data_IF_421759623509
#
_entry.id   IF_421759623509
#
_cell.length_a   1.000
_cell.length_b   1.000
_cell.length_c   1.000
_cell.angle_alpha   90.00
_cell.angle_beta   90.00
_cell.angle_gamma   90.00
#
_symmetry.space_group_name_H-M   'P 1'
#
loop_
_entity.id
_entity.type
_entity.pdbx_description
1 polymer ?
#
# COMPACT_ATOMS: atom_id res chain seq x y z
N UNK A 1 -30.17 -11.55 -16.26
CA UNK A 1 -30.11 -10.25 -15.82
C UNK A 1 -29.02 -9.58 -16.34
N UNK A 2 -29.10 -8.63 -16.96
CA UNK A 2 -27.84 -8.03 -17.32
C UNK A 2 -26.66 -6.81 -16.67
N UNK A 3 -25.76 -7.74 -16.38
CA UNK A 3 -24.82 -7.40 -15.41
C UNK A 3 -24.78 -5.68 -15.73
N UNK A 4 -23.96 -5.48 -16.90
CA UNK A 4 -24.47 -3.73 -17.44
C UNK A 4 -25.33 -2.81 -16.63
N UNK A 5 -26.99 -3.12 -17.14
CA UNK A 5 -27.61 -2.64 -15.87
C UNK A 5 -27.81 -2.74 -14.90
N UNK A 6 -27.81 -3.49 -14.36
CA UNK A 6 -27.32 -4.06 -12.61
C UNK A 6 -26.08 -2.74 -12.10
N UNK A 7 -25.32 -2.85 -12.74
CA UNK A 7 -23.98 -2.05 -12.72
C UNK A 7 -24.56 -0.18 -12.58
N UNK A 8 -25.15 0.11 -13.33
CA UNK A 8 -25.65 1.56 -13.77
C UNK A 8 -26.45 1.62 -12.87
N UNK A 9 -27.60 0.88 -12.49
CA UNK A 9 -28.65 0.66 -11.38
C UNK A 9 -27.67 1.28 -9.83
N UNK A 10 -26.65 0.70 -10.08
CA UNK A 10 -25.76 0.94 -8.45
C UNK A 10 -25.34 2.34 -8.20
N UNK A 11 -25.39 3.15 -9.33
CA UNK A 11 -24.87 4.77 -9.40
C UNK A 11 -23.75 4.99 -8.78
N UNK A 12 -22.32 4.45 -9.25
CA UNK A 12 -21.17 4.26 -8.62
C UNK A 12 -20.17 5.77 -9.22
N UNK A 13 -20.23 6.90 -7.87
CA UNK A 13 -19.48 7.71 -8.73
C UNK A 13 -18.10 7.80 -8.59
N UNK A 14 -18.03 8.76 -9.42
CA UNK A 14 -15.97 8.52 -9.66
C UNK A 14 -15.13 8.82 -8.38
N UNK A 15 -14.01 7.84 -8.28
CA UNK A 15 -13.69 7.41 -6.93
C UNK A 15 -13.91 6.47 -6.29
N UNK A 16 -15.87 6.22 -6.54
CA UNK A 16 -15.89 5.33 -5.26
C UNK A 16 -16.45 3.84 -5.94
N UNK A 17 -15.94 2.93 -4.61
CA UNK A 17 -15.89 1.48 -4.71
C UNK A 17 -17.65 1.06 -4.03
N UNK A 18 -18.21 -0.01 -4.75
CA UNK A 18 -19.60 -0.50 -4.02
C UNK A 18 -18.90 -1.97 -3.53
N UNK A 19 -19.44 -2.38 -3.02
CA UNK A 19 -19.37 -3.72 -2.43
C UNK A 19 -20.70 -4.35 -2.11
N UNK A 20 -21.53 -5.38 -2.98
CA UNK A 20 -22.79 -5.64 -3.17
C UNK A 20 -22.71 -7.58 -3.17
N UNK A 21 -24.07 -7.87 -2.88
CA UNK A 21 -24.42 -9.55 -3.31
C UNK A 21 -23.77 -9.39 -4.98
N UNK A 22 -23.23 -10.55 -5.03
CA UNK A 22 -23.39 -11.01 -6.64
C UNK A 22 -24.49 -11.16 -7.49
N UNK A 23 -25.24 -10.26 -8.37
CA UNK A 23 -26.38 -10.76 -8.97
C UNK A 23 -26.72 -11.91 -9.51
N UNK A 24 -25.71 -12.17 -10.14
CA UNK A 24 -25.35 -13.66 -10.67
C UNK A 24 -25.22 -15.02 -9.63
N UNK A 25 -24.78 -15.05 -9.19
CA UNK A 25 -24.18 -16.39 -8.17
C UNK A 25 -24.85 -16.03 -6.62
N UNK A 26 -25.21 -14.75 -6.56
CA UNK A 26 -25.76 -14.78 -5.42
C UNK A 26 -24.99 -14.62 -3.53
N UNK A 27 -24.15 -14.59 -4.59
CA UNK A 27 -23.00 -14.59 -3.10
C UNK A 27 -22.80 -13.53 -2.29
N UNK A 28 -22.87 -13.22 -1.26
CA UNK A 28 -22.75 -12.29 0.11
C UNK A 28 -21.80 -11.30 -0.43
N UNK A 29 -22.00 -10.29 -0.68
CA UNK A 29 -20.98 -9.24 -0.59
C UNK A 29 -19.97 -9.83 -1.45
N UNK A 30 -20.05 -10.35 -2.09
CA UNK A 30 -18.69 -10.93 -3.07
C UNK A 30 -18.54 -10.42 -4.57
N UNK A 31 -19.08 -9.23 -4.84
CA UNK A 31 -19.36 -8.28 -5.64
C UNK A 31 -18.91 -6.94 -5.64
N UNK A 32 -17.63 -6.44 -6.49
CA UNK A 32 -17.22 -5.01 -5.83
C UNK A 32 -17.20 -4.81 -7.15
N UNK A 33 -17.61 -3.34 -7.44
CA UNK A 33 -17.79 -2.58 -8.65
C UNK A 33 -17.11 -1.32 -8.30
N UNK A 34 -16.17 -0.56 -9.30
CA UNK A 34 -15.64 0.87 -8.98
C UNK A 34 -15.50 1.72 -10.14
N UNK A 35 -15.80 3.03 -10.27
CA UNK A 35 -15.80 3.80 -10.89
C UNK A 35 -14.44 4.46 -11.13
N UNK A 36 -13.11 4.42 -11.91
CA UNK A 36 -12.33 5.18 -11.27
C UNK A 36 -11.78 6.16 -12.82
N UNK A 37 -12.35 7.35 -13.11
CA UNK A 37 -12.20 8.39 -14.10
C UNK A 37 -12.71 7.68 -15.24
N UNK A 38 -14.37 7.33 -15.08
CA UNK A 38 -15.10 6.86 -15.99
C UNK A 38 -14.96 5.39 -16.30
N UNK A 39 -14.13 4.91 -16.00
CA UNK A 39 -13.41 3.49 -16.21
C UNK A 39 -14.64 2.53 -14.79
N UNK A 40 -15.25 2.28 -15.77
CA UNK A 40 -16.49 1.14 -14.39
C UNK A 40 -15.77 -0.14 -14.66
N UNK A 41 -14.91 -0.92 -13.30
CA UNK A 41 -14.68 -1.87 -13.63
C UNK A 41 -15.12 -2.73 -12.30
N UNK A 42 -15.76 -4.25 -12.01
CA UNK A 42 -16.16 -5.10 -11.74
C UNK A 42 -15.57 -6.33 -11.63
N UNK A 43 -16.14 -6.95 -10.15
CA UNK A 43 -15.63 -8.57 -10.10
C UNK A 43 -16.28 -8.73 -9.48
N UNK A 44 -16.54 -10.24 -9.34
CA UNK A 44 -17.14 -11.60 -8.00
C UNK A 44 -15.84 -12.12 -7.66
N UNK A 45 -15.66 -12.41 -6.54
CA UNK A 45 -14.72 -13.07 -5.62
C UNK A 45 -15.25 -14.60 -4.87
N UNK A 46 -16.22 -14.21 -5.40
CA UNK A 46 -17.04 -16.32 -4.88
C UNK A 46 -16.43 -17.33 -5.83
N UNK A 47 -15.46 -17.81 -5.38
CA UNK A 47 -15.01 -18.86 -6.03
C UNK A 47 -16.02 -19.94 -6.78
N UNK A 48 -15.66 -20.06 -8.07
CA UNK A 48 -16.40 -20.45 -9.23
C UNK A 48 -17.43 -19.62 -10.42
N UNK A 49 -17.40 -18.63 -9.82
CA UNK A 49 -18.26 -16.93 -10.34
C UNK A 49 -17.21 -16.55 -11.52
N UNK A 50 -17.61 -16.63 -12.54
CA UNK A 50 -16.77 -16.08 -13.68
C UNK A 50 -17.08 -14.31 -13.94
N UNK A 51 -17.76 -14.26 -12.95
CA UNK A 51 -18.38 -12.22 -13.15
C UNK A 51 -17.73 -11.68 -13.26
N UNK A 52 -16.76 -11.14 -14.13
CA UNK A 52 -16.26 -9.73 -14.42
C UNK A 52 -16.02 -8.84 -15.99
N UNK A 53 -15.70 -7.37 -15.54
CA UNK A 53 -15.85 -7.17 -16.99
C UNK A 53 -15.30 -5.44 -16.08
N UNK A 54 -15.69 -4.67 -17.56
CA UNK A 54 -15.90 -3.30 -17.30
C UNK A 54 -16.27 -2.83 -18.12
N UNK A 55 -16.49 -1.19 -18.33
CA UNK A 55 -17.20 -0.03 -19.03
C UNK A 55 -16.68 1.12 -18.73
N UNK A 56 -16.39 1.96 -20.10
CA UNK A 56 -16.43 3.09 -19.68
C UNK A 56 -17.90 4.66 -20.29
N UNK A 57 -17.81 5.08 -19.21
CA UNK A 57 -18.73 6.22 -18.81
C UNK A 57 -18.83 7.34 -18.88
N UNK A 58 -19.38 8.30 -19.50
CA UNK A 58 -18.93 9.96 -19.69
C UNK A 58 -18.85 10.16 -18.19
N UNK A 59 -17.25 11.19 -18.42
CA UNK A 59 -16.99 11.97 -17.00
C UNK A 59 -17.66 13.43 -17.46
N UNK A 60 -18.66 13.76 -16.72
CA UNK A 60 -18.97 15.28 -16.93
C UNK A 60 -18.10 16.23 -16.12
N UNK A 61 -18.48 17.52 -16.86
CA UNK A 61 -17.43 18.70 -16.76
C UNK A 61 -17.13 18.71 -14.93
N UNK A 62 -18.24 18.69 -14.17
CA UNK A 62 -18.02 18.05 -12.78
C UNK A 62 -17.64 17.17 -12.29
N UNK A 63 -17.99 16.19 -12.71
CA UNK A 63 -16.84 14.82 -12.12
C UNK A 63 -15.26 15.28 -12.74
N UNK A 64 -14.85 15.81 -13.71
CA UNK A 64 -13.88 16.31 -14.10
C UNK A 64 -13.11 17.34 -13.12
N UNK A 65 -14.06 18.56 -13.15
CA UNK A 65 -14.02 19.62 -12.32
C UNK A 65 -14.04 18.89 -10.64
N UNK A 66 -14.33 18.45 -10.25
CA UNK A 66 -14.34 17.42 -8.60
C UNK A 66 -12.93 17.17 -8.60
N UNK A 67 -12.83 15.82 -9.27
CA UNK A 67 -11.47 14.99 -9.72
C UNK A 67 -10.03 16.66 -9.55
N UNK A 68 -10.16 17.46 -10.16
CA UNK A 68 -9.17 18.74 -10.03
C UNK A 68 -9.64 19.17 -8.86
N UNK A 69 -10.64 19.41 -8.51
CA UNK A 69 -10.82 20.15 -7.50
C UNK A 69 -10.18 19.22 -5.96
N UNK A 70 -10.65 18.25 -6.01
CA UNK A 70 -9.85 17.26 -5.04
C UNK A 70 -8.04 17.10 -4.66
N UNK A 71 -7.91 17.75 -6.05
CA UNK A 71 -6.25 18.02 -6.01
C UNK A 71 -5.41 19.10 -5.26
N UNK A 72 -6.81 19.79 -4.27
CA UNK A 72 -6.30 20.73 -2.91
C UNK A 72 -6.76 19.97 -1.67
N UNK A 73 -7.22 19.36 -1.34
CA UNK A 73 -7.50 18.55 0.15
C UNK A 73 -6.21 17.43 0.07
N UNK A 74 -5.47 18.52 0.55
CA UNK A 74 -3.89 18.16 1.31
C UNK A 74 -4.44 17.02 2.66
N UNK A 75 -4.57 15.97 2.45
CA UNK A 75 -4.89 14.43 3.04
C UNK A 75 -4.19 15.15 4.46
N UNK A 76 -4.73 15.79 5.26
CA UNK A 76 -4.21 16.47 6.51
C UNK A 76 -4.13 15.23 7.27
N UNK A 77 -2.85 15.35 7.71
CA UNK A 77 -2.32 14.08 8.72
C UNK A 77 -3.41 13.92 10.38
N UNK A 78 -4.56 13.48 10.06
CA UNK A 78 -5.39 13.35 11.08
C UNK A 78 -4.80 12.73 12.38
N UNK A 79 -4.54 12.48 13.60
CA UNK A 79 -4.08 11.89 14.76
C UNK A 79 -4.90 10.80 14.69
N UNK A 80 -3.93 9.56 14.42
CA UNK A 80 -4.83 8.38 14.88
C UNK A 80 -4.95 8.06 15.99
N UNK A 81 -6.18 7.80 16.92
CA UNK A 81 -6.40 7.47 18.15
C UNK A 81 -5.87 5.71 18.90
N UNK A 82 -4.92 5.87 18.46
CA UNK A 82 -4.33 4.38 18.91
C UNK A 82 -5.02 3.45 20.60
N UNK A 83 -5.50 2.63 20.02
CA UNK A 83 -6.12 1.80 21.08
C UNK A 83 -5.31 1.44 22.13
N UNK A 84 -5.89 1.53 23.44
CA UNK A 84 -5.21 1.31 24.77
C UNK A 84 -4.36 -0.11 24.62
N UNK A 85 -5.12 -1.17 24.45
CA UNK A 85 -4.47 -2.46 24.40
C UNK A 85 -3.22 -2.56 23.17
N UNK A 86 -2.79 -1.36 22.18
CA UNK A 86 -1.56 -1.31 21.64
C UNK A 86 -0.53 -0.58 22.49
N UNK A 87 0.08 -1.17 22.84
CA UNK A 87 1.13 -0.72 23.94
C UNK A 87 2.32 -0.90 23.57
N UNK A 88 3.87 -0.23 24.03
CA UNK A 88 5.42 0.01 23.77
C UNK A 88 5.76 -1.43 24.67
N UNK A 89 5.77 -2.67 24.59
CA UNK A 89 6.42 -3.66 25.09
C UNK A 89 7.37 -4.63 24.41
N UNK A 90 8.72 -4.33 24.65
CA UNK A 90 10.25 -4.74 24.32
C UNK A 90 9.78 -6.22 23.66
N UNK A 91 9.77 -6.76 25.02
CA UNK A 91 9.96 -8.23 25.63
C UNK A 91 9.26 -8.87 24.43
N UNK A 92 7.93 -9.01 24.28
CA UNK A 92 6.96 -9.25 22.92
C UNK A 92 7.18 -9.64 21.91
N UNK A 93 7.91 -8.60 21.47
CA UNK A 93 8.38 -8.35 20.60
C UNK A 93 9.85 -8.55 19.69
N UNK A 94 10.80 -9.21 20.20
CA UNK A 94 12.17 -9.38 20.98
C UNK A 94 12.24 -10.18 19.51
N UNK A 95 11.72 -11.41 19.24
CA UNK A 95 12.21 -12.61 18.61
C UNK A 95 12.01 -12.44 16.81
N UNK A 96 10.80 -11.66 16.77
CA UNK A 96 10.47 -10.92 15.55
C UNK A 96 11.14 -10.37 15.07
N UNK A 97 11.68 -9.19 15.82
CA UNK A 97 12.52 -7.95 15.61
C UNK A 97 14.09 -8.87 15.25
N UNK A 98 14.57 -9.76 16.25
CA UNK A 98 15.54 -10.66 15.59
C UNK A 98 15.47 -11.56 14.05
N UNK A 99 14.43 -11.69 13.97
CA UNK A 99 14.15 -12.59 13.22
C UNK A 99 14.08 -11.91 11.45
N UNK A 100 13.92 -10.94 11.66
CA UNK A 100 14.11 -9.62 10.89
C UNK A 100 15.11 -8.89 10.87
N UNK A 101 15.99 -8.96 11.22
CA UNK A 101 17.27 -7.85 11.97
C UNK A 101 16.68 -6.13 11.84
N UNK A 102 15.36 -5.75 12.39
CA UNK A 102 15.03 -4.99 12.46
C UNK A 102 15.36 -4.02 13.66
N UNK A 103 14.91 -2.77 13.85
CA UNK A 103 15.30 -2.41 15.25
C UNK A 103 14.00 -1.66 15.43
N UNK A 104 13.23 -2.30 16.74
CA UNK A 104 12.29 -1.75 17.23
C UNK A 104 11.95 -0.29 17.82
N UNK A 105 12.88 0.39 18.21
CA UNK A 105 13.16 1.62 18.71
C UNK A 105 13.20 2.34 17.54
N UNK A 106 13.75 2.35 16.38
CA UNK A 106 13.70 3.59 15.35
C UNK A 106 12.72 3.42 14.48
N UNK A 107 12.27 2.05 14.42
CA UNK A 107 10.95 1.71 13.58
C UNK A 107 9.58 2.03 14.81
N UNK A 108 9.53 2.60 15.75
CA UNK A 108 8.33 2.71 16.71
C UNK A 108 8.03 2.02 17.22
N UNK A 109 7.96 0.75 17.01
CA UNK A 109 7.27 -0.73 17.18
C UNK A 109 6.55 -0.83 18.55
N UNK A 110 5.28 -0.96 18.19
CA UNK A 110 4.00 -1.60 19.35
C UNK A 110 3.98 -2.61 19.06
N UNK A 111 3.07 -3.04 20.59
CA UNK A 111 2.55 -4.34 20.30
C UNK A 111 1.28 -4.66 20.71
N UNK A 112 0.30 -5.38 20.16
CA UNK A 112 -1.22 -5.33 20.27
C UNK A 112 -0.95 -6.95 21.75
N UNK A 113 -1.79 -6.61 22.35
CA UNK A 113 -2.25 -7.43 23.49
C UNK A 113 -3.09 -8.44 23.18
N UNK A 114 -4.35 -7.92 22.37
CA UNK A 114 -5.00 -8.77 22.35
C UNK A 114 -4.88 -9.58 21.33
N UNK A 115 -4.13 -9.28 20.31
CA UNK A 115 -4.20 -10.32 19.17
C UNK A 115 -2.84 -10.68 18.99
N UNK A 116 -1.79 -10.29 19.72
CA UNK A 116 -0.65 -10.74 19.33
C UNK A 116 -0.10 -10.20 18.31
N UNK A 117 0.18 -9.22 18.16
CA UNK A 117 0.50 -8.34 17.18
C UNK A 117 1.54 -7.44 16.99
N UNK A 118 3.07 -7.55 16.53
CA UNK A 118 3.91 -6.26 16.05
C UNK A 118 3.10 -5.03 15.30
N UNK A 119 2.96 -3.97 16.08
CA UNK A 119 2.62 -2.92 15.12
C UNK A 119 3.15 -1.76 14.78
N UNK A 120 3.30 -2.01 13.03
CA UNK A 120 3.91 -0.52 12.49
C UNK A 120 3.12 0.44 12.62
N UNK A 121 3.31 1.66 13.65
CA UNK A 121 2.71 2.72 13.29
C UNK A 121 2.96 3.32 11.98
N UNK A 122 2.23 3.80 11.38
CA UNK A 122 2.10 4.90 9.93
C UNK A 122 2.09 6.39 10.72
N UNK A 123 3.49 6.98 10.28
CA UNK A 123 3.76 8.24 10.99
C UNK A 123 3.74 9.35 9.80
N UNK A 124 3.10 10.56 9.27
CA UNK A 124 3.46 11.34 8.93
C UNK A 124 3.29 12.52 9.22
N UNK A 125 4.63 13.49 8.61
CA UNK A 125 4.75 14.85 8.97
C UNK A 125 5.17 14.89 11.18
N UNK A 126 5.39 13.62 11.76
CA UNK A 126 5.75 13.48 12.74
C UNK A 126 4.65 13.38 13.86
N UNK A 127 3.28 12.89 12.98
CA UNK A 127 1.69 12.32 13.20
C UNK A 127 1.59 10.92 13.18
N UNK A 128 1.20 10.00 14.12
CA UNK A 128 1.01 8.74 13.88
C UNK A 128 -0.29 8.99 13.53
N UNK A 129 -0.49 8.60 12.17
CA UNK A 129 -2.20 9.01 11.44
C UNK A 129 -2.83 7.30 11.37
N UNK A 130 -2.09 6.32 11.27
CA UNK A 130 -2.32 5.26 10.98
C UNK A 130 -1.48 3.75 11.75
N UNK A 131 -1.89 2.60 11.74
CA UNK A 131 -1.09 1.98 12.30
C UNK A 131 -1.40 0.26 11.54
N UNK A 132 -0.77 -0.75 11.39
CA UNK A 132 -0.50 -1.99 10.72
C UNK A 132 0.28 -3.12 11.47
N UNK A 133 -0.59 -4.12 12.11
CA UNK A 133 -0.23 -5.02 12.81
C UNK A 133 0.07 -6.50 12.34
N UNK A 134 0.94 -6.81 12.03
CA UNK A 134 1.60 -8.49 11.60
C UNK A 134 1.58 -9.61 12.66
N UNK A 135 0.99 -10.17 12.54
CA UNK A 135 0.55 -11.41 13.38
C UNK A 135 1.51 -11.92 13.83
N UNK A 136 1.76 -12.07 14.84
CA UNK A 136 2.86 -13.27 15.48
C UNK A 136 2.40 -14.90 15.09
N UNK A 137 3.20 -15.67 14.68
CA UNK A 137 2.67 -16.90 14.63
C UNK A 137 1.97 -17.31 13.47
N UNK A 138 1.11 -18.09 13.68
CA UNK A 138 -0.17 -18.71 12.23
C UNK A 138 -1.08 -17.66 12.09
N UNK A 139 -1.65 -16.92 13.03
CA UNK A 139 -2.82 -16.39 13.15
C UNK A 139 -3.25 -15.31 11.75
N UNK A 140 -4.73 -15.72 11.60
CA UNK A 140 -4.91 -14.74 10.01
C UNK A 140 -6.05 -13.77 10.74
N UNK A 141 -5.92 -12.67 9.63
CA UNK A 141 -5.49 -12.54 8.76
C UNK A 141 -3.81 -11.85 9.26
N UNK A 142 -2.93 -11.82 8.31
CA UNK A 142 -1.27 -12.22 8.47
C UNK A 142 -1.06 -10.51 8.82
N UNK A 143 -1.49 -9.70 7.81
CA UNK A 143 -1.45 -8.42 8.57
C UNK A 143 -3.26 -7.91 8.63
N UNK A 144 -3.08 -6.79 9.73
CA UNK A 144 -4.36 -6.20 10.24
C UNK A 144 -3.96 -4.34 10.74
N UNK A 145 -5.07 -3.71 9.48
CA UNK A 145 -4.95 -2.23 9.60
C UNK A 145 -5.74 -2.09 11.27
N UNK A 146 -5.51 -1.00 11.35
CA UNK A 146 -6.37 -0.94 12.88
C UNK A 146 -6.72 1.00 12.41
N UNK A 147 -6.68 1.89 11.80
CA UNK A 147 -7.25 2.91 10.94
C UNK A 147 -7.42 2.85 9.79
N UNK A 148 -8.40 4.31 9.00
CA UNK A 148 -8.67 4.15 7.98
C UNK A 148 -7.47 5.05 7.02
N UNK A 149 -6.66 5.60 7.18
CA UNK A 149 -6.06 6.38 6.64
C UNK A 149 -5.86 6.05 5.50
N UNK A 150 -5.36 6.89 4.42
CA UNK A 150 -4.87 6.10 3.18
C UNK A 150 -3.55 6.26 3.03
N UNK A 151 -3.06 7.08 3.93
CA UNK A 151 -1.28 6.80 3.75
C UNK A 151 -0.27 5.67 3.55
N UNK A 152 0.62 5.91 2.74
CA UNK A 152 1.13 4.62 3.02
C UNK A 152 2.32 4.35 4.45
N UNK A 153 2.89 3.49 4.51
CA UNK A 153 3.88 3.02 5.86
C UNK A 153 5.31 2.97 5.27
N UNK A 154 5.90 4.04 5.85
CA UNK A 154 7.70 4.74 5.04
C UNK A 154 8.28 4.64 5.87
N UNK A 155 9.30 4.26 5.60
CA UNK A 155 10.89 3.90 6.35
C UNK A 155 11.78 4.76 5.78
N UNK A 156 13.10 5.33 6.56
CA UNK A 156 13.76 5.55 5.49
C UNK A 156 13.90 7.31 5.39
N UNK A 157 15.29 7.58 4.80
CA UNK A 157 14.97 8.87 4.01
C UNK A 157 16.46 9.21 2.85
N UNK A 158 15.39 9.81 1.96
CA UNK A 158 16.06 10.30 0.47
C UNK A 158 15.69 10.15 -0.68
N UNK A 159 15.77 10.68 -1.56
CA UNK A 159 15.47 11.23 -3.00
C UNK A 159 14.69 9.84 -3.94
N UNK A 160 15.18 8.73 -3.26
CA UNK A 160 14.56 7.70 -3.75
C UNK A 160 13.82 6.67 -3.51
N UNK A 161 12.63 6.41 -4.15
CA UNK A 161 11.39 5.45 -3.45
C UNK A 161 11.70 4.01 -3.70
N UNK A 162 11.59 3.10 -2.69
CA UNK A 162 11.19 1.93 -3.16
C UNK A 162 9.49 0.77 -3.07
N UNK A 163 8.88 1.24 -4.24
CA UNK A 163 7.62 0.63 -3.46
C UNK A 163 7.84 -0.97 -3.42
N UNK A 164 6.96 -1.07 -2.00
CA UNK A 164 7.13 -2.58 -1.67
C UNK A 164 5.52 -2.91 -1.02
N UNK A 165 5.28 -4.08 -0.75
CA UNK A 165 4.24 -5.27 -0.38
C UNK A 165 3.86 -4.69 1.49
N UNK A 166 4.71 -5.01 2.25
CA UNK A 166 4.31 -4.58 3.23
C UNK A 166 5.69 -4.24 4.15
N UNK A 167 5.28 -3.81 5.38
CA UNK A 167 6.42 -2.81 6.36
C UNK A 167 7.67 -3.19 6.67
N UNK A 168 7.79 -4.60 6.53
CA UNK A 168 9.08 -4.74 7.04
C UNK A 168 10.06 -5.13 5.57
N UNK A 169 9.19 -5.21 4.10
CA UNK A 169 10.31 -4.73 3.41
C UNK A 169 10.74 -3.54 3.20
N UNK A 170 9.78 -2.58 3.61
CA UNK A 170 10.04 -1.27 3.74
C UNK A 170 10.86 -0.51 4.55
N UNK A 171 10.47 -1.37 6.07
CA UNK A 171 11.75 -0.73 7.44
C UNK A 171 13.08 -1.41 6.52
N UNK A 172 13.43 -2.90 6.14
CA UNK A 172 14.36 -3.22 5.31
C UNK A 172 15.31 -1.89 4.17
N UNK A 173 14.39 -2.01 3.63
CA UNK A 173 14.88 -1.07 1.98
C UNK A 173 15.65 0.45 2.61
N UNK A 174 14.47 1.15 4.06
CA UNK A 174 14.84 2.52 4.51
C UNK A 174 16.45 2.31 5.46
N UNK A 175 16.29 0.76 5.53
CA UNK A 175 18.07 0.82 6.52
C UNK A 175 19.03 0.34 5.84
N UNK A 176 18.64 -0.03 4.55
CA UNK A 176 20.08 -0.43 3.70
C UNK A 176 21.19 0.26 3.69
N UNK A 177 20.98 1.84 3.68
CA UNK A 177 22.50 2.19 3.76
C UNK A 177 23.13 2.38 4.99
N UNK A 178 22.46 1.54 6.37
CA UNK A 178 23.41 1.15 7.78
C UNK A 178 22.94 3.11 8.79
N UNK A 179 22.48 4.07 7.84
CA UNK A 179 22.57 5.44 8.35
C UNK A 179 21.81 5.61 8.91
N UNK A 180 20.36 4.79 9.40
CA UNK A 180 19.55 5.07 10.49
C UNK A 180 18.89 7.08 9.76
N UNK A 181 18.67 7.04 8.83
CA UNK A 181 17.90 8.76 8.46
C UNK A 181 19.56 9.77 9.07
N UNK A 182 20.58 9.18 8.71
CA UNK A 182 21.21 10.20 8.73
C UNK A 182 21.23 11.09 7.25
N UNK A 183 21.24 12.02 7.19
CA UNK A 183 21.05 12.90 5.71
C UNK A 183 21.63 12.45 4.64
N UNK A 184 22.54 11.75 4.27
CA UNK A 184 22.84 10.41 3.17
C UNK A 184 22.06 9.36 2.99
N UNK A 185 20.55 8.84 3.72
CA UNK A 185 20.06 8.15 3.16
C UNK A 185 19.80 7.99 1.45
N UNK A 186 19.90 7.24 1.17
CA UNK A 186 19.30 6.94 -0.56
C UNK A 186 18.38 6.26 -1.05
N UNK A 187 17.70 5.20 -0.02
CA UNK A 187 16.04 5.03 -0.14
C UNK A 187 15.41 5.16 1.03
N UNK A 188 13.87 5.50 0.10
CA UNK A 188 12.80 5.73 1.15
C UNK A 188 11.88 4.02 1.01
N UNK A 189 11.87 3.43 1.93
CA UNK A 189 10.48 2.05 1.84
C UNK A 189 9.49 2.55 2.09
N UNK A 190 8.45 2.46 0.82
CA UNK A 190 7.45 2.80 0.79
C UNK A 190 6.51 1.73 0.56
N UNK A 191 5.74 0.94 2.03
CA UNK A 191 4.99 -0.26 1.54
C UNK A 191 3.17 0.46 1.76
N UNK A 192 2.80 0.13 0.61
CA UNK A 192 0.97 0.37 0.05
C UNK A 192 0.07 0.06 1.04
N UNK A 193 0.33 -0.86 1.75
CA UNK A 193 -0.91 -1.38 2.20
C UNK A 193 -1.66 -2.05 1.90
N UNK A 194 -1.77 -2.82 0.72
CA UNK A 194 -3.00 -2.58 -0.03
C UNK A 194 -2.70 -3.11 -1.13
N UNK A 195 -3.69 -3.80 -2.18
CA UNK A 195 -3.72 -4.51 -3.90
C UNK A 195 -3.42 -3.51 -4.49
N UNK A 196 -4.19 -2.16 -4.63
CA UNK A 196 -3.72 -1.49 -5.79
C UNK A 196 -3.14 0.09 -4.77
N UNK A 197 -2.67 1.01 -6.36
CA UNK A 197 -2.02 2.13 -5.82
C UNK A 197 -3.99 3.20 -5.53
N UNK A 198 -3.51 3.95 -4.62
CA UNK A 198 -4.73 5.27 -4.43
C UNK A 198 -4.33 6.39 -4.90
N UNK A 199 -5.10 7.52 -5.28
CA UNK A 199 -4.71 8.28 -5.96
C UNK A 199 -3.49 9.45 -4.74
N UNK A 200 -4.03 9.36 -3.27
CA UNK A 200 -3.17 9.30 -2.31
C UNK A 200 -1.57 9.16 -2.34
N UNK A 201 -1.54 7.35 -2.53
CA UNK A 201 0.12 6.91 -2.95
C UNK A 201 0.36 7.35 -3.64
N UNK A 202 -0.35 7.68 -5.08
CA UNK A 202 0.64 7.75 -5.89
C UNK A 202 1.15 9.73 -6.11
N UNK A 203 0.34 10.73 -5.28
CA UNK A 203 0.31 11.69 -4.45
C UNK A 203 1.92 12.24 -3.85
N UNK A 204 1.66 10.96 -2.87
CA UNK A 204 3.12 10.66 -1.75
C UNK A 204 4.34 10.42 -2.60
N UNK A 205 3.79 9.65 -4.00
CA UNK A 205 5.02 9.23 -4.13
C UNK A 205 5.72 10.08 -5.62
N UNK A 206 4.76 11.03 -5.68
CA UNK A 206 5.35 11.53 -6.87
C UNK A 206 6.33 13.32 -6.30
N UNK A 207 6.58 12.82 -5.04
CA UNK A 207 7.52 14.01 -4.06
C UNK A 207 9.06 13.74 -4.31
N UNK A 208 9.14 12.27 -5.02
CA UNK A 208 10.32 11.46 -5.15
C UNK A 208 10.92 11.86 -6.85
N UNK A 209 12.35 11.53 -6.90
CA UNK A 209 12.98 11.42 -8.13
C UNK A 209 12.84 10.27 -8.96
N UNK A 210 13.09 9.38 -8.61
CA UNK A 210 12.64 8.00 -8.98
C UNK A 210 12.07 7.12 -7.48
N UNK A 211 10.97 6.65 -8.30
CA UNK A 211 10.26 5.36 -7.99
C UNK A 211 11.06 3.66 -8.40
N UNK A 212 11.09 2.99 -7.97
CA UNK A 212 11.51 2.00 -7.66
C UNK A 212 10.70 0.80 -7.57
N UNK A 213 9.70 -0.21 -8.27
CA UNK A 213 9.02 -0.58 -7.60
C UNK A 213 9.55 -2.21 -7.43
N UNK A 214 9.37 -2.57 -6.56
CA UNK A 214 9.97 -4.06 -5.88
C UNK A 214 8.80 -4.62 -5.32
N UNK A 215 7.71 -5.13 -5.84
CA UNK A 215 6.95 -6.04 -5.22
C UNK A 215 7.10 -7.44 -5.25
N UNK A 216 6.56 -8.52 -4.56
CA UNK A 216 6.79 -10.14 -4.33
C UNK A 216 6.99 -10.17 -5.77
N UNK A 217 7.68 -11.40 -5.58
CA UNK A 217 8.14 -11.97 -6.95
C UNK A 217 6.78 -12.38 -7.76
N UNK A 218 5.63 -12.69 -7.17
CA UNK A 218 4.49 -13.22 -8.00
C UNK A 218 3.70 -12.56 -8.09
N UNK A 219 3.85 -11.10 -7.88
CA UNK A 219 3.07 -9.76 -8.09
C UNK A 219 3.49 -9.05 -9.75
N UNK A 220 4.49 -9.88 -10.51
CA UNK A 220 4.62 -8.98 -11.39
C UNK A 220 3.76 -8.74 -12.19
N UNK A 221 2.80 -8.93 -12.70
CA UNK A 221 1.71 -8.04 -13.45
C UNK A 221 1.27 -7.07 -12.65
N UNK A 222 0.83 -7.32 -11.32
CA UNK A 222 0.59 -5.76 -10.12
C UNK A 222 1.89 -4.60 -10.46
N UNK A 223 3.15 -5.09 -10.40
CA UNK A 223 4.20 -4.39 -10.40
C UNK A 223 4.60 -3.48 -11.91
N UNK A 224 4.32 -3.99 -13.03
CA UNK A 224 4.10 -3.70 -14.14
C UNK A 224 3.04 -2.61 -14.23
N UNK A 225 1.80 -2.74 -13.83
CA UNK A 225 0.36 -2.13 -13.29
C UNK A 225 0.86 -0.80 -12.80
N UNK A 226 1.46 -0.85 -11.61
CA UNK A 226 1.83 0.23 -10.94
C UNK A 226 2.89 0.67 -11.46
N UNK A 227 3.81 0.65 -12.49
CA UNK A 227 4.67 1.45 -12.95
C UNK A 227 3.97 2.30 -14.31
N UNK A 228 3.20 1.86 -14.68
CA UNK A 228 2.09 2.38 -15.99
C UNK A 228 1.65 3.35 -15.03
N UNK A 229 1.11 3.61 -13.93
CA UNK A 229 0.40 4.42 -12.84
C UNK A 229 1.34 5.42 -13.11
N UNK A 230 2.64 4.97 -12.46
CA UNK A 230 3.10 6.25 -11.62
C UNK A 230 4.22 6.69 -12.41
N UNK A 231 3.91 6.38 -14.14
CA UNK A 231 5.30 6.92 -14.89
C UNK A 231 4.49 8.68 -15.27
N UNK A 232 2.97 9.28 -14.61
CA UNK A 232 3.33 10.54 -14.85
C UNK A 232 2.75 11.07 -13.56
N UNK A 233 3.79 10.59 -12.73
CA UNK A 233 3.86 11.18 -11.39
C UNK A 233 5.63 11.29 -11.12
N UNK A 234 6.34 10.73 -11.22
CA UNK A 234 7.38 10.79 -10.97
C UNK A 234 8.30 10.75 -12.56
N UNK A 235 9.61 11.19 -12.24
CA UNK A 235 11.02 11.54 -13.51
C UNK A 235 11.11 10.65 -13.96
N UNK A 236 11.49 9.42 -12.61
CA UNK A 236 11.97 8.20 -13.61
C UNK A 236 11.26 7.39 -12.74
N UNK A 237 10.78 5.85 -13.17
CA UNK A 237 10.14 4.57 -12.55
C UNK A 237 10.31 3.70 -13.22
N UNK A 238 11.13 2.99 -11.97
CA UNK A 238 11.85 1.67 -12.44
C UNK A 238 10.98 0.88 -11.76
N UNK A 239 11.70 -0.87 -12.51
CA UNK A 239 11.34 -2.35 -11.96
C UNK A 239 11.90 -2.51 -11.78
N UNK A 240 11.89 -3.08 -10.30
CA UNK A 240 13.18 -4.04 -9.84
C UNK A 240 12.57 -5.48 -9.84
N UNK A 241 12.62 -6.57 -10.74
CA UNK A 241 12.49 -7.97 -10.60
C UNK A 241 12.88 -9.26 -9.41
N UNK A 242 12.42 -8.93 -8.63
CA UNK A 242 12.64 -9.63 -7.56
C UNK A 242 12.92 -11.48 -7.57
N UNK A 243 13.79 -11.80 -7.05
CA UNK A 243 14.12 -13.63 -6.63
C UNK A 243 13.05 -14.27 -5.54
N UNK A 244 13.48 -12.68 -4.36
CA UNK A 244 12.91 -13.34 -3.29
C UNK A 244 11.96 -12.02 -2.73
N UNK A 245 11.20 -11.96 -1.68
CA UNK A 245 11.24 -11.68 -0.97
C UNK A 245 12.02 -10.32 -0.37
N UNK A 246 12.18 -9.23 -0.54
CA UNK A 246 13.12 -7.95 -0.11
C UNK A 246 13.43 -7.72 1.58
N UNK A 247 12.60 -8.00 2.29
CA UNK A 247 12.87 -8.52 3.77
C UNK A 247 14.00 -9.94 3.88
N UNK A 248 13.77 -10.98 2.73
CA UNK A 248 14.81 -11.98 2.76
C UNK A 248 16.45 -11.55 2.60
N UNK A 249 16.28 -10.37 1.98
CA UNK A 249 17.59 -9.23 1.73
C UNK A 249 18.92 -10.61 1.06
N UNK A 250 18.45 -11.12 -0.16
CA UNK A 250 18.91 -11.42 -0.99
C UNK A 250 19.60 -10.99 -1.52
N UNK A 251 20.82 -11.40 -1.88
CA UNK A 251 21.97 -10.62 -2.09
C UNK A 251 22.15 -9.99 -3.57
N UNK A 252 21.46 -11.11 -4.80
CA UNK A 252 21.57 -10.25 -5.85
C UNK A 252 20.40 -9.38 -6.11
N UNK A 253 19.09 -9.76 -5.30
CA UNK A 253 17.89 -8.29 -5.17
C UNK A 253 18.94 -7.15 -4.54
N UNK A 254 19.31 -7.10 -3.83
CA UNK A 254 19.84 -5.90 -3.13
C UNK A 254 20.80 -5.32 -4.09
N UNK A 255 21.89 -6.02 -4.22
CA UNK A 255 22.64 -5.13 -5.82
C UNK A 255 22.35 -5.09 -7.09
N UNK A 256 20.67 -5.37 -7.60
CA UNK A 256 20.21 -4.63 -8.59
C UNK A 256 19.50 -3.70 -8.15
N UNK A 257 19.29 -3.62 -6.53
CA UNK A 257 18.69 -2.09 -6.23
C UNK A 257 19.50 -1.17 -5.94
N UNK A 258 20.81 -1.41 -6.13
CA UNK A 258 21.57 -0.47 -5.45
C UNK A 258 22.06 -0.03 -7.04
N UNK A 259 22.34 -0.71 -8.05
CA UNK A 259 22.16 -0.46 -9.40
C UNK A 259 21.24 0.42 -9.92
N UNK A 260 20.03 0.14 -9.42
CA UNK A 260 19.13 0.43 -10.30
C UNK A 260 19.08 2.20 -9.14
N UNK A 261 19.68 2.27 -7.80
CA UNK A 261 19.33 3.36 -7.47
C UNK A 261 20.35 4.66 -8.12
N UNK A 262 21.47 4.02 -8.31
CA UNK A 262 22.75 4.65 -8.81
C UNK A 262 22.35 5.52 -10.21
N UNK A 263 21.11 5.21 -10.79
CA UNK A 263 21.27 5.40 -12.45
C UNK A 263 19.84 6.36 -12.98
#
# INVERSE_FOLDING_TARGET
MNIKQYISDLDISNGDTKRTNCPVCGGVKTFTATNNMGQLMWNCYKAGCSVSGGSRVHLTTDDIRNSLGSTAQETEAVPFQKPEWIIRDMDCITEFCVDWSIDPVKLGLLYDVREHRVVFPVVHNNIMVDATGRALGKKLPKWKRYGKNPLPYVHGCGTTAVVVEDCVSAAIVGATDGSGCSESGVYVGVAVLGTSLSEVHKRYLSQFDTIIIALDPDALPKTLQFAKELRGYANKVKVLRLTDDLKYRNPTDIENLNTLGET
#
